data_IF_914746336113
#
_entry.id   IF_914746336113
#
_cell.length_a   1.000
_cell.length_b   1.000
_cell.length_c   1.000
_cell.angle_alpha   90.00
_cell.angle_beta   90.00
_cell.angle_gamma   90.00
#
_symmetry.space_group_name_H-M   'P 1'
#
loop_
_entity.id
_entity.type
_entity.pdbx_description
1 polymer ?
#
# COMPACT_ATOMS: atom_id res chain seq x y z
N UNK A 1 -8.14 -8.52 30.79
CA UNK A 1 -7.98 -8.53 29.52
C UNK A 1 -8.54 -8.19 29.01
N UNK A 2 -8.77 -7.86 27.44
CA UNK A 2 -9.10 -7.45 26.37
C UNK A 2 -8.70 -8.56 25.47
N UNK A 3 -9.58 -9.29 24.48
CA UNK A 3 -9.00 -10.24 23.26
C UNK A 3 -8.25 -9.51 22.57
N UNK A 4 -7.45 -10.31 21.26
CA UNK A 4 -6.81 -9.26 20.34
C UNK A 4 -6.51 -10.57 19.33
N UNK A 5 -6.57 -10.60 17.71
CA UNK A 5 -5.95 -10.91 17.01
C UNK A 5 -5.22 -10.29 16.04
N UNK A 6 -3.99 -10.84 15.75
CA UNK A 6 -3.52 -10.42 14.56
C UNK A 6 -3.75 -11.02 13.25
N UNK A 7 -4.29 -9.66 12.37
CA UNK A 7 -4.62 -9.81 10.86
C UNK A 7 -3.45 -10.21 10.06
N UNK A 8 -3.03 -11.96 9.02
CA UNK A 8 -1.87 -12.23 8.80
C UNK A 8 -1.49 -11.57 7.52
N UNK A 9 -0.41 -10.83 7.18
CA UNK A 9 -0.08 -10.20 5.99
C UNK A 9 0.14 -11.06 4.68
N UNK A 10 -0.43 -10.41 3.54
CA UNK A 10 -0.53 -11.33 2.36
C UNK A 10 -1.39 -12.31 2.53
N UNK A 11 -1.92 -12.98 3.48
CA UNK A 11 -3.18 -13.26 3.53
C UNK A 11 -4.27 -13.63 2.22
N UNK A 12 -3.85 -14.01 0.28
CA UNK A 12 -4.60 -13.91 -0.73
C UNK A 12 -5.64 -15.36 -0.66
N UNK A 13 -6.72 -14.39 -0.52
CA UNK A 13 -8.16 -15.96 -0.73
C UNK A 13 -8.68 -15.36 -1.88
N UNK A 14 -8.29 -14.36 -2.76
CA UNK A 14 -8.94 -14.57 -4.02
C UNK A 14 -7.55 -13.70 -5.15
N UNK A 15 -6.49 -15.01 -5.93
CA UNK A 15 -5.52 -14.77 -6.21
C UNK A 15 -6.38 -13.66 -8.20
N UNK A 16 -7.37 -13.95 -8.19
CA UNK A 16 -7.58 -13.62 -9.60
C UNK A 16 -7.78 -12.09 -9.34
N UNK A 17 -8.24 -11.59 -8.77
CA UNK A 17 -8.71 -9.95 -7.95
C UNK A 17 -7.69 -9.82 -6.95
N UNK A 18 -6.50 -10.41 -6.44
CA UNK A 18 -5.65 -10.08 -5.64
C UNK A 18 -6.29 -9.62 -3.99
N UNK A 19 -7.36 -10.04 -3.85
CA UNK A 19 -8.26 -9.75 -2.42
C UNK A 19 -7.77 -10.68 -1.14
N UNK A 20 -7.67 -10.28 -0.38
CA UNK A 20 -7.74 -10.96 1.31
C UNK A 20 -9.26 -10.48 1.75
N UNK A 21 -8.71 -10.90 3.01
CA UNK A 21 -10.30 -10.74 3.75
C UNK A 21 -10.05 -9.03 4.94
N UNK A 22 -9.02 -8.64 5.17
CA UNK A 22 -8.45 -7.79 5.30
C UNK A 22 -7.99 -6.72 3.73
N UNK A 23 -7.98 -5.43 4.41
CA UNK A 23 -7.32 -5.11 3.55
C UNK A 23 -6.45 -3.90 4.24
N UNK A 24 -4.96 -4.01 4.86
CA UNK A 24 -4.46 -3.21 6.00
C UNK A 24 -4.21 -1.74 5.81
N UNK A 25 -4.35 -1.83 4.05
CA UNK A 25 -3.88 -0.48 3.62
C UNK A 25 -5.38 0.21 3.77
N UNK A 26 -6.67 -0.33 3.58
CA UNK A 26 -8.20 0.54 3.95
C UNK A 26 -8.12 0.52 5.92
N UNK A 27 -8.04 -0.64 6.25
CA UNK A 27 -7.63 -0.14 7.54
C UNK A 27 -6.62 1.11 8.12
N UNK A 28 -5.48 0.96 8.23
CA UNK A 28 -4.77 2.56 8.14
C UNK A 28 -5.14 3.73 7.62
N UNK A 29 -5.76 3.93 6.47
CA UNK A 29 -6.14 4.74 5.97
C UNK A 29 -7.32 5.41 6.63
N UNK A 30 -9.01 4.44 7.27
CA UNK A 30 -9.50 4.80 8.08
C UNK A 30 -9.06 5.29 9.47
N UNK A 31 -7.88 4.53 10.06
CA UNK A 31 -7.22 4.98 11.21
C UNK A 31 -6.54 6.27 11.16
N UNK A 32 -6.41 6.97 10.14
CA UNK A 32 -5.88 8.29 9.93
C UNK A 32 -3.97 7.95 9.55
N UNK A 33 -3.35 7.18 9.23
CA UNK A 33 -2.25 7.02 8.96
C UNK A 33 -1.78 7.69 7.60
N UNK A 34 -2.66 7.72 7.32
CA UNK A 34 -1.86 8.11 5.46
C UNK A 34 -3.26 8.39 4.58
N UNK A 35 -2.79 8.90 3.33
CA UNK A 35 -4.08 8.71 2.20
C UNK A 35 -3.63 7.89 1.04
N UNK A 36 -4.45 7.70 0.39
CA UNK A 36 -3.77 6.83 -0.68
C UNK A 36 -3.00 7.44 -1.93
N UNK A 37 -2.17 6.77 -2.10
CA UNK A 37 -1.21 7.62 -3.24
C UNK A 37 -1.48 7.21 -4.82
N UNK A 38 -1.13 7.70 -5.53
CA UNK A 38 -1.07 7.45 -6.89
C UNK A 38 -0.71 5.86 -7.48
N UNK A 39 0.48 5.27 -6.39
CA UNK A 39 1.05 4.15 -6.22
C UNK A 39 0.13 2.61 -5.86
N UNK A 40 -0.62 3.01 -5.34
CA UNK A 40 -1.84 2.58 -4.50
C UNK A 40 -1.67 1.91 -3.64
N UNK A 41 -0.61 2.69 -2.35
CA UNK A 41 -0.10 2.21 -1.46
C UNK A 41 -0.75 3.66 -0.39
N UNK A 42 -0.92 3.67 0.55
CA UNK A 42 -1.10 4.37 1.97
C UNK A 42 0.44 5.45 1.78
N UNK A 43 0.20 6.76 2.14
CA UNK A 43 0.52 7.56 2.11
C UNK A 43 1.12 8.26 3.52
N UNK A 44 1.94 8.30 4.14
CA UNK A 44 1.79 8.95 5.38
C UNK A 44 2.69 10.74 5.26
N UNK A 45 2.04 11.71 6.09
CA UNK A 45 2.75 12.49 6.10
C UNK A 45 4.53 12.43 6.15
N UNK A 46 4.98 12.02 6.76
CA UNK A 46 6.22 12.45 7.72
C UNK A 46 7.04 10.91 6.68
N UNK A 47 6.95 9.99 6.52
CA UNK A 47 7.28 8.63 6.19
C UNK A 47 6.94 8.81 4.13
N UNK A 48 6.10 9.19 3.66
CA UNK A 48 5.66 8.64 2.54
C UNK A 48 4.97 6.93 2.29
N UNK A 49 5.34 6.96 1.30
CA UNK A 49 5.06 4.99 1.26
C UNK A 49 5.98 4.25 1.99
N UNK A 50 6.93 4.71 2.93
CA UNK A 50 7.93 3.79 3.22
C UNK A 50 7.77 3.55 4.97
N UNK A 51 6.67 2.73 4.83
CA UNK A 51 6.56 1.95 6.25
C UNK A 51 5.30 1.03 6.10
N UNK A 52 5.28 -0.06 6.82
CA UNK A 52 4.83 -1.48 7.03
C UNK A 52 3.50 -0.54 7.94
N UNK A 53 2.36 -1.91 7.40
CA UNK A 53 1.45 -2.09 7.93
C UNK A 53 0.98 -3.44 8.31
N UNK A 54 0.46 -3.20 10.01
CA UNK A 54 0.03 -4.32 10.71
C UNK A 54 -1.77 -3.94 11.01
N UNK A 55 -2.61 -4.81 11.36
CA UNK A 55 -3.65 -4.96 11.34
C UNK A 55 -3.90 -5.15 12.52
N UNK A 56 -4.44 -5.13 13.88
CA UNK A 56 -4.93 -5.90 15.01
C UNK A 56 -6.37 -5.74 15.39
N UNK A 57 -7.18 -6.77 15.39
CA UNK A 57 -8.38 -6.63 15.87
C UNK A 57 -8.16 -6.93 17.37
N UNK A 58 -9.19 -6.32 18.18
CA UNK A 58 -9.19 -6.30 19.14
C UNK A 58 -10.98 -5.94 20.20
N UNK A 59 -11.26 -6.34 21.43
CA UNK A 59 -12.62 -6.01 21.70
C UNK A 59 -12.56 -5.34 23.00
N UNK A 60 -10.96 -4.48 22.63
CA UNK A 60 -10.21 -3.01 23.51
C UNK A 60 -11.73 -2.19 23.54
N UNK A 61 -12.13 -0.71 24.08
CA UNK A 61 -12.71 0.18 23.65
C UNK A 61 -11.59 0.73 23.42
N UNK A 62 -11.26 1.51 21.83
CA UNK A 62 -10.54 2.64 21.68
C UNK A 62 -11.54 3.79 21.08
N UNK A 63 -10.80 5.42 21.34
CA UNK A 63 -11.02 6.11 20.62
C UNK A 63 -10.68 6.22 19.02
N UNK A 64 -11.20 5.98 18.22
CA UNK A 64 -10.84 6.46 16.56
C UNK A 64 -10.23 7.59 16.49
N UNK A 65 -8.85 7.35 15.36
CA UNK A 65 -8.47 8.62 14.94
C UNK A 65 -9.52 8.82 13.43
N UNK A 66 -9.49 9.97 13.11
CA UNK A 66 -10.32 10.68 11.97
C UNK A 66 -9.24 10.15 10.22
N UNK A 67 -10.13 9.74 9.22
CA UNK A 67 -8.96 9.78 8.05
C UNK A 67 -8.78 11.04 8.06
N UNK A 68 -7.47 11.14 6.84
CA UNK A 68 -6.62 12.39 6.65
C UNK A 68 -6.86 12.76 5.34
N UNK A 69 -7.90 13.73 5.13
CA UNK A 69 -8.25 14.40 3.78
C UNK A 69 -7.13 15.18 3.02
N UNK A 70 -5.94 14.35 2.57
CA UNK A 70 -4.89 14.78 1.78
C UNK A 70 -4.70 13.76 0.18
N UNK A 71 -4.01 14.70 -0.50
CA UNK A 71 -3.78 13.58 -1.34
C UNK A 71 -2.15 13.92 -1.85
N UNK A 72 -1.53 13.50 -2.98
CA UNK A 72 -0.75 13.47 -3.55
C UNK A 72 -0.18 14.98 -4.09
N UNK A 73 -0.64 15.64 -4.02
CA UNK A 73 -0.54 17.05 -5.21
C UNK A 73 -0.24 17.04 -6.69
N UNK A 74 0.98 17.97 -6.55
CA UNK A 74 2.15 17.57 -7.72
C UNK A 74 2.65 16.83 -7.80
N UNK A 75 2.95 15.87 -7.00
CA UNK A 75 4.37 15.14 -7.23
C UNK A 75 3.92 13.66 -7.66
N UNK A 76 4.92 13.35 -8.60
CA UNK A 76 4.90 11.98 -9.71
C UNK A 76 5.81 11.53 -9.72
N UNK A 77 6.98 11.34 -8.23
CA UNK A 77 7.90 10.58 -8.56
C UNK A 77 7.39 9.33 -8.25
N UNK A 78 6.91 8.88 -8.13
CA UNK A 78 6.69 7.08 -8.05
C UNK A 78 5.71 6.58 -9.82
N UNK A 79 5.78 7.71 -10.14
CA UNK A 79 4.79 7.78 -11.83
C UNK A 79 6.22 7.38 -12.41
N UNK A 80 7.06 8.14 -12.29
CA UNK A 80 8.40 8.70 -12.96
C UNK A 80 9.02 7.28 -12.69
N UNK A 81 9.30 6.64 -12.20
CA UNK A 81 10.25 5.45 -11.05
C UNK A 81 9.75 4.32 -11.42
N UNK A 82 8.69 4.22 -11.57
CA UNK A 82 7.68 2.72 -12.17
C UNK A 82 8.44 2.27 -13.16
N UNK A 83 8.94 0.82 -12.57
CA UNK A 83 9.90 0.43 -14.35
C UNK A 83 8.48 -0.24 -14.96
N UNK A 84 7.17 -0.70 -14.60
CA UNK A 84 5.67 -1.56 -15.07
C UNK A 84 4.97 -0.27 -15.94
N UNK A 85 5.35 1.06 -15.61
CA UNK A 85 4.37 1.81 -16.05
C UNK A 85 2.83 2.08 -15.39
N UNK A 86 2.74 1.14 -14.22
CA UNK A 86 1.65 0.71 -13.99
C UNK A 86 1.17 1.55 -13.21
N UNK A 87 1.92 3.01 -12.51
CA UNK A 87 1.42 4.09 -11.86
C UNK A 87 0.96 4.90 -12.46
N UNK A 88 -0.39 5.79 -12.92
CA UNK A 88 -0.71 6.52 -13.47
C UNK A 88 -0.95 8.28 -12.72
N UNK A 89 -1.95 9.22 -13.41
CA UNK A 89 -1.78 10.32 -12.73
C UNK A 89 -2.82 10.34 -11.29
N UNK A 90 -3.51 9.20 -11.66
CA UNK A 90 -4.67 8.83 -10.75
C UNK A 90 -4.73 7.88 -10.16
N UNK A 91 -5.20 7.10 -8.76
CA UNK A 91 -4.67 5.86 -8.27
C UNK A 91 -5.74 5.32 -9.07
N UNK A 92 -6.83 5.56 -9.33
CA UNK A 92 -8.60 4.98 -9.96
C UNK A 92 -7.68 4.55 -11.57
N UNK A 93 -6.59 4.90 -11.46
CA UNK A 93 -5.94 3.95 -12.86
C UNK A 93 -4.36 3.42 -13.08
N UNK A 94 -4.39 2.90 -11.97
CA UNK A 94 -3.47 2.33 -11.35
C UNK A 94 -3.54 1.11 -11.81
N UNK A 95 -2.72 0.40 -13.27
CA UNK A 95 -2.22 -0.97 -13.70
C UNK A 95 -2.32 -1.94 -12.86
N UNK A 96 -2.98 -2.95 -11.89
CA UNK A 96 -2.60 -3.88 -10.69
C UNK A 96 -1.64 -5.18 -11.97
N UNK A 97 -2.09 -5.35 -12.75
CA UNK A 97 -1.94 -5.97 -13.87
C UNK A 97 -0.54 -5.88 -14.32
N UNK A 98 -0.42 -5.21 -14.98
CA UNK A 98 1.14 -4.33 -15.33
C UNK A 98 1.98 -4.71 -14.16
N UNK A 99 1.78 -3.67 -12.89
CA UNK A 99 2.16 -4.28 -11.50
C UNK A 99 3.18 -5.65 -11.03
N UNK A 100 1.82 -6.43 -11.38
CA UNK A 100 1.74 -7.80 -10.74
C UNK A 100 2.83 -8.53 -11.86
N UNK A 101 2.81 -8.42 -12.95
CA UNK A 101 3.28 -9.35 -14.08
C UNK A 101 5.03 -8.55 -14.23
N UNK A 102 5.21 -7.38 -13.94
CA UNK A 102 6.25 -7.34 -13.63
C UNK A 102 7.09 -7.88 -11.66
N UNK A 103 6.28 -7.64 -10.96
CA UNK A 103 6.52 -8.56 -9.79
C UNK A 103 7.05 -10.15 -9.80
N UNK A 104 6.32 -10.98 -10.57
CA UNK A 104 6.50 -12.13 -11.49
C UNK A 104 7.77 -12.33 -12.17
N UNK A 105 7.86 -11.33 -12.84
CA UNK A 105 9.06 -11.26 -13.80
C UNK A 105 9.84 -11.28 -12.82
N UNK A 106 10.29 -10.17 -11.38
CA UNK A 106 11.67 -9.93 -10.39
C UNK A 106 11.94 -11.06 -9.99
N UNK A 107 10.75 -11.55 -9.57
CA UNK A 107 11.21 -13.28 -8.69
C UNK A 107 11.79 -14.20 -9.71
N UNK A 108 11.29 -14.05 -10.78
CA UNK A 108 11.78 -14.99 -12.18
C UNK A 108 13.14 -15.20 -12.20
N UNK A 109 13.48 -13.77 -12.22
CA UNK A 109 14.41 -13.27 -12.51
C UNK A 109 15.57 -13.37 -10.83
N UNK A 110 15.17 -13.75 -10.01
CA UNK A 110 16.24 -13.74 -8.87
C UNK A 110 16.04 -12.49 -8.18
N UNK A 111 15.86 -11.12 -8.52
CA UNK A 111 16.25 -9.77 -8.02
C UNK A 111 15.21 -10.06 -6.59
N UNK A 112 14.11 -10.47 -6.24
CA UNK A 112 13.40 -10.55 -5.08
C UNK A 112 12.79 -11.82 -4.78
N UNK A 113 13.09 -12.30 -3.63
CA UNK A 113 12.19 -13.89 -2.90
C UNK A 113 10.99 -13.74 -3.59
N UNK A 114 10.43 -12.73 -2.83
CA UNK A 114 8.57 -12.61 -3.10
C UNK A 114 8.82 -11.55 -4.22
N UNK A 115 7.21 -11.78 -3.95
CA UNK A 115 6.33 -10.61 -5.13
C UNK A 115 6.38 -9.31 -4.71
N UNK A 116 7.67 -8.37 -4.47
CA UNK A 116 7.90 -7.23 -3.93
C UNK A 116 8.73 -6.39 -5.27
N UNK A 117 8.54 -5.00 -5.86
CA UNK A 117 9.70 -4.42 -6.04
C UNK A 117 10.23 -3.41 -5.85
N UNK A 118 9.06 -2.49 -4.77
CA UNK A 118 9.85 -1.51 -3.84
C UNK A 118 10.53 -0.24 -3.92
N UNK A 119 10.05 -0.31 -5.59
CA UNK A 119 10.92 1.28 -6.32
C UNK A 119 10.26 2.64 -6.04
N UNK A 120 8.97 2.17 -6.62
CA UNK A 120 7.83 3.17 -6.29
C UNK A 120 7.84 3.68 -4.50
N UNK A 121 7.63 2.83 -3.86
CA UNK A 121 8.10 3.32 -2.18
C UNK A 121 9.34 4.09 -1.96
N UNK A 122 10.47 3.52 -2.38
CA UNK A 122 11.86 3.91 -2.21
C UNK A 122 11.87 5.42 -2.86
N UNK A 123 11.16 5.94 -4.06
CA UNK A 123 10.91 7.31 -4.00
C UNK A 123 10.14 8.21 -3.31
N UNK A 124 9.05 7.36 -2.96
CA UNK A 124 8.09 8.26 -1.95
C UNK A 124 8.55 8.75 -0.94
N UNK A 125 8.09 9.99 -0.69
CA UNK A 125 8.97 10.59 0.88
C UNK A 125 7.60 11.16 1.17
N UNK A 126 6.48 11.57 0.82
CA UNK A 126 5.32 12.46 1.44
C UNK A 126 5.38 13.60 0.44
N UNK A 127 4.14 14.54 0.61
CA UNK A 127 4.71 15.48 -0.27
C UNK A 127 5.54 16.28 0.35
N UNK A 128 6.20 17.40 -0.70
CA UNK A 128 7.39 17.98 -0.07
C UNK A 128 6.71 19.60 -0.15
#
# INVERSE_FOLDING_TARGET
>A
GFRSLAVAASQIVDWENQRAHVSHKHVGRAAGLGWWGRNNLLVNPDLGSRFRLVTVLTDMPLEPDAPLERDCGACYDCVAACPAKAIKETREDFDHRACYETLKDFRKKGYTPQFICGICVRDCRGPK
#
